data_IF_719009456586
#
_entry.id   IF_719009456586
#
_cell.length_a   1.000
_cell.length_b   1.000
_cell.length_c   1.000
_cell.angle_alpha   90.00
_cell.angle_beta   90.00
_cell.angle_gamma   90.00
#
_symmetry.space_group_name_H-M   'P 1'
#
loop_
_entity.id
_entity.type
_entity.pdbx_description
1 polymer ?
#
# COMPACT_ATOMS: atom_id res chain seq x y z
N UNK A 1 -0.49 36.78 -3.59
CA UNK A 1 -0.35 34.98 -4.61
C UNK A 1 0.56 34.34 -3.01
N UNK A 2 0.10 33.24 -3.06
CA UNK A 2 1.26 31.94 -1.98
C UNK A 2 2.67 32.23 -2.15
N UNK A 3 3.19 31.92 -1.10
CA UNK A 3 4.64 31.54 -1.29
C UNK A 3 5.19 29.87 -2.38
N UNK A 4 6.29 30.14 -2.88
CA UNK A 4 5.90 29.39 -4.42
C UNK A 4 6.39 27.76 -3.75
N UNK A 5 7.17 27.92 -2.22
CA UNK A 5 7.40 26.37 -1.84
C UNK A 5 5.28 25.78 -1.38
N UNK A 6 4.78 26.81 -0.84
CA UNK A 6 3.64 26.33 -0.40
C UNK A 6 2.65 26.01 -1.97
N UNK A 7 2.43 26.74 -3.00
CA UNK A 7 2.14 25.84 -4.47
C UNK A 7 2.70 24.42 -4.82
N UNK A 8 3.76 24.65 -4.80
CA UNK A 8 4.12 23.28 -5.01
C UNK A 8 4.09 22.50 -4.46
N UNK A 9 3.86 22.30 -3.05
CA UNK A 9 2.98 21.29 -2.29
C UNK A 9 1.71 21.40 -2.93
N UNK A 10 1.06 21.74 -2.28
CA UNK A 10 -0.33 22.17 -3.15
C UNK A 10 -0.95 21.51 -3.96
N UNK A 11 -0.12 21.47 -4.99
CA UNK A 11 -0.33 21.27 -6.54
C UNK A 11 0.26 19.57 -6.79
N UNK A 12 1.33 19.22 -6.17
CA UNK A 12 1.66 17.83 -5.71
C UNK A 12 0.59 16.88 -5.16
N UNK A 13 0.17 17.87 -4.56
CA UNK A 13 -1.45 17.24 -3.56
C UNK A 13 -2.66 16.58 -4.63
N UNK A 14 -2.56 17.97 -5.04
CA UNK A 14 -3.60 17.91 -6.19
C UNK A 14 -3.44 16.51 -7.28
N UNK A 15 -2.23 16.33 -7.58
CA UNK A 15 -1.94 15.61 -8.76
C UNK A 15 -1.86 14.38 -8.39
N UNK A 16 -1.61 13.95 -6.59
CA UNK A 16 -1.61 12.40 -6.74
C UNK A 16 -2.95 12.52 -6.22
N UNK A 17 -3.64 13.17 -5.66
CA UNK A 17 -5.17 12.94 -5.19
C UNK A 17 -6.50 12.44 -6.66
N UNK A 18 -5.28 13.06 -8.02
CA UNK A 18 -6.16 13.23 -9.24
C UNK A 18 -7.08 14.36 -9.02
N UNK A 19 -6.77 15.38 -8.61
CA UNK A 19 -7.84 16.44 -8.63
C UNK A 19 -7.66 17.15 -9.95
N UNK A 20 -9.13 17.79 -10.57
CA UNK A 20 -8.61 18.49 -12.13
C UNK A 20 -8.54 19.97 -11.23
N UNK A 21 -7.52 20.40 -12.30
CA UNK A 21 -7.14 21.85 -11.91
C UNK A 21 -8.28 22.14 -12.47
N UNK A 22 -8.23 23.94 -11.71
CA UNK A 22 -9.45 24.99 -12.28
C UNK A 22 -9.08 25.64 -13.28
N UNK A 23 -10.17 26.25 -14.06
CA UNK A 23 -9.75 26.79 -15.40
C UNK A 23 -9.77 28.63 -14.78
N UNK A 24 -8.47 29.40 -14.92
CA UNK A 24 -9.25 31.03 -14.65
C UNK A 24 -8.07 31.81 -15.14
N UNK A 25 -9.00 32.88 -15.51
CA UNK A 25 -8.17 33.90 -16.55
C UNK A 25 -7.04 34.24 -15.92
N UNK A 26 -5.87 34.11 -16.65
CA UNK A 26 -4.54 34.48 -16.28
C UNK A 26 -4.71 35.68 -15.73
N UNK A 27 -4.00 36.02 -14.42
CA UNK A 27 -4.01 37.00 -13.75
C UNK A 27 -3.09 38.50 -13.80
N UNK A 28 -2.12 37.78 -15.10
CA UNK A 28 -0.67 38.39 -15.91
C UNK A 28 -1.25 38.76 -17.40
N UNK A 29 -2.57 37.75 -17.79
CA UNK A 29 -2.66 37.88 -19.36
C UNK A 29 -4.10 37.81 -19.53
N UNK A 30 -4.90 39.31 -19.15
CA UNK A 30 -6.32 39.51 -19.30
C UNK A 30 -6.61 38.51 -20.64
N UNK A 31 -7.19 37.51 -21.28
CA UNK A 31 -7.48 37.02 -22.27
C UNK A 31 -6.99 35.29 -22.12
N UNK A 32 -6.01 34.85 -21.95
CA UNK A 32 -5.56 33.44 -21.66
C UNK A 32 -5.69 32.68 -20.75
N UNK A 33 -6.75 31.81 -20.26
CA UNK A 33 -7.08 31.03 -19.58
C UNK A 33 -6.22 29.74 -19.25
N UNK A 34 -5.50 29.70 -17.86
CA UNK A 34 -4.69 28.80 -17.32
C UNK A 34 -5.47 27.95 -16.00
N UNK A 35 -4.95 26.75 -16.34
CA UNK A 35 -4.90 25.81 -15.46
C UNK A 35 -4.67 25.64 -14.47
N UNK A 36 -5.69 26.22 -13.11
CA UNK A 36 -4.46 26.77 -11.97
C UNK A 36 -5.17 25.36 -11.03
N UNK A 37 -4.30 24.97 -10.61
CA UNK A 37 -4.00 23.83 -9.01
C UNK A 37 -4.13 24.58 -7.92
N UNK A 38 -4.29 25.96 -7.83
CA UNK A 38 -4.11 26.53 -6.26
C UNK A 38 -5.75 26.91 -5.94
N UNK A 39 -6.25 27.35 -6.67
CA UNK A 39 -7.82 27.59 -6.19
C UNK A 39 -8.57 25.66 -5.93
N UNK A 40 -7.97 25.25 -7.10
CA UNK A 40 -8.90 23.16 -6.40
C UNK A 40 -7.91 22.93 -4.81
N UNK A 41 -6.66 23.34 -5.13
CA UNK A 41 -5.84 23.03 -3.70
C UNK A 41 -7.01 23.06 -2.67
N UNK A 42 -6.86 25.05 -2.68
CA UNK A 42 -7.20 25.71 -1.21
C UNK A 42 -8.66 25.17 -0.84
N UNK A 43 -9.79 24.92 -2.16
CA UNK A 43 -10.98 24.48 -1.89
C UNK A 43 -11.70 23.37 -1.16
N UNK A 44 -10.13 22.00 -2.19
CA UNK A 44 -10.49 20.88 -1.28
C UNK A 44 -9.32 19.92 -0.64
N UNK A 45 -8.25 20.95 -0.87
CA UNK A 45 -7.61 20.25 0.34
C UNK A 45 -6.84 21.12 1.37
N UNK A 46 -7.03 22.55 1.27
CA UNK A 46 -6.37 23.14 2.40
C UNK A 46 -8.14 23.43 3.24
N UNK A 47 -9.11 23.15 3.01
CA UNK A 47 -10.40 23.91 3.26
C UNK A 47 -10.63 23.00 4.76
N UNK A 48 -10.29 22.29 4.76
CA UNK A 48 -10.36 21.15 6.35
C UNK A 48 -8.98 20.09 6.65
N UNK A 49 -8.31 20.51 7.46
CA UNK A 49 -6.66 20.14 7.68
C UNK A 49 -6.58 18.92 8.37
N UNK A 50 -8.32 18.14 8.80
CA UNK A 50 -8.07 16.85 9.63
C UNK A 50 -8.54 15.83 8.39
N UNK A 51 -9.29 16.68 7.74
CA UNK A 51 -9.55 15.53 6.51
C UNK A 51 -8.29 15.48 5.73
N UNK A 52 -7.69 16.39 5.13
CA UNK A 52 -6.67 16.18 4.45
C UNK A 52 -6.06 14.97 5.52
N UNK A 53 -5.31 15.15 6.41
CA UNK A 53 -4.37 14.14 7.24
C UNK A 53 -5.16 12.72 7.08
N UNK A 54 -6.30 12.57 7.20
CA UNK A 54 -6.99 11.65 7.52
C UNK A 54 -7.05 10.83 5.77
N UNK A 55 -6.96 12.11 4.74
CA UNK A 55 -6.73 11.05 3.50
C UNK A 55 -5.72 11.18 3.10
N UNK A 56 -4.85 11.04 3.38
CA UNK A 56 -2.96 11.57 3.39
C UNK A 56 -2.84 10.05 3.95
N UNK A 57 -3.28 9.55 4.93
CA UNK A 57 -3.70 8.23 5.70
C UNK A 57 -4.00 7.18 5.33
N UNK A 58 -5.28 7.68 4.62
CA UNK A 58 -6.01 6.57 4.14
C UNK A 58 -5.84 6.43 2.57
N UNK A 59 -5.00 7.07 1.65
CA UNK A 59 -4.35 6.98 0.67
C UNK A 59 -3.85 5.57 0.09
N UNK A 60 -4.80 5.59 -0.88
CA UNK A 60 -4.46 3.79 -2.01
C UNK A 60 -2.95 4.20 -2.86
N UNK A 61 -2.28 3.85 -1.49
CA UNK A 61 -0.86 3.69 -2.27
C UNK A 61 -0.60 2.69 -3.25
N UNK A 62 -1.22 1.60 -2.80
CA UNK A 62 -1.42 0.19 -4.22
C UNK A 62 -1.84 0.80 -5.28
N UNK A 63 -2.57 1.06 -5.69
CA UNK A 63 -3.56 2.07 -6.59
C UNK A 63 -3.54 3.05 -7.63
N UNK A 64 -1.85 3.66 -7.18
CA UNK A 64 -1.48 5.07 -7.83
C UNK A 64 -1.42 4.83 -9.41
N UNK A 65 -2.15 5.43 -10.66
CA UNK A 65 -1.93 5.30 -11.68
C UNK A 65 -0.89 5.51 -11.81
N UNK A 66 -0.29 5.28 -13.22
CA UNK A 66 0.94 5.71 -13.92
C UNK A 66 0.62 6.93 -14.81
N UNK A 67 -0.67 7.55 -15.27
CA UNK A 67 -0.29 8.40 -15.77
C UNK A 67 -0.52 9.41 -14.78
N UNK A 68 -0.46 9.56 -13.37
CA UNK A 68 -0.38 10.46 -12.35
C UNK A 68 1.11 10.54 -11.83
N UNK A 69 2.03 9.38 -11.94
CA UNK A 69 3.26 9.42 -11.59
C UNK A 69 4.36 9.77 -12.45
N UNK A 70 3.52 10.05 -13.70
CA UNK A 70 4.09 11.18 -14.61
C UNK A 70 4.27 11.76 -14.72
N UNK A 71 3.16 12.74 -14.98
CA UNK A 71 2.45 13.86 -14.40
C UNK A 71 3.22 14.36 -12.84
N UNK A 72 3.49 13.32 -12.11
CA UNK A 72 4.76 13.75 -11.05
C UNK A 72 6.14 13.84 -11.30
N UNK A 73 6.35 13.21 -11.96
CA UNK A 73 7.73 12.97 -12.11
C UNK A 73 8.88 14.54 -12.52
N UNK A 74 8.29 15.78 -12.90
CA UNK A 74 8.76 16.22 -13.09
C UNK A 74 9.14 17.38 -11.80
N UNK A 75 8.59 17.12 -10.74
CA UNK A 75 8.42 17.34 -9.03
C UNK A 75 9.75 16.79 -8.53
N UNK A 76 9.71 16.05 -8.94
CA UNK A 76 10.69 14.62 -8.45
C UNK A 76 12.27 15.80 -8.51
N UNK A 77 12.58 16.44 -10.21
CA UNK A 77 14.07 16.56 -10.07
C UNK A 77 14.02 17.87 -10.16
N UNK A 78 12.81 18.56 -9.45
CA UNK A 78 13.26 19.95 -9.05
C UNK A 78 13.61 20.08 -7.57
N UNK A 79 14.48 20.84 -7.70
CA UNK A 79 14.99 21.95 -6.71
C UNK A 79 14.58 22.48 -5.33
N UNK A 80 13.42 23.28 -6.44
CA UNK A 80 12.53 24.18 -5.54
C UNK A 80 11.45 23.46 -4.66
N UNK A 81 11.79 22.23 -5.41
CA UNK A 81 10.78 20.73 -4.67
C UNK A 81 11.30 19.68 -3.81
N UNK A 82 12.08 20.27 -3.04
CA UNK A 82 12.81 19.74 -2.25
C UNK A 82 12.37 20.01 -0.63
N UNK A 83 12.13 19.03 0.22
CA UNK A 83 11.84 19.46 1.89
C UNK A 83 12.93 20.19 1.89
N UNK A 84 13.78 20.66 2.25
CA UNK A 84 14.69 21.83 2.90
C UNK A 84 14.51 22.54 2.12
N UNK A 85 14.34 23.13 0.91
CA UNK A 85 13.58 24.30 0.44
C UNK A 85 12.23 24.36 0.61
N UNK A 86 11.34 23.91 0.67
CA UNK A 86 10.36 23.70 0.87
C UNK A 86 10.03 24.50 2.79
N UNK A 87 10.90 23.39 3.28
CA UNK A 87 10.97 23.62 4.97
C UNK A 87 11.23 25.38 5.08
N UNK A 88 11.77 26.21 4.54
CA UNK A 88 12.11 27.41 4.88
C UNK A 88 10.45 28.22 4.09
N UNK A 89 9.76 27.81 3.62
CA UNK A 89 8.32 28.34 3.29
C UNK A 89 7.29 27.85 4.63
N UNK A 90 7.29 26.45 4.55
CA UNK A 90 6.16 25.77 6.24
C UNK A 90 6.80 24.48 6.48
N UNK A 91 6.65 24.68 7.59
CA UNK A 91 6.74 22.70 8.13
C UNK A 91 5.99 22.23 7.94
N UNK A 92 4.72 22.76 7.80
CA UNK A 92 3.18 21.59 7.16
C UNK A 92 3.79 21.12 5.56
N UNK A 93 4.10 21.98 4.85
CA UNK A 93 4.72 21.74 3.91
C UNK A 93 6.11 21.12 3.52
N UNK A 94 6.66 20.68 4.29
CA UNK A 94 7.98 19.68 4.49
C UNK A 94 7.17 18.61 4.38
N UNK A 95 6.59 18.04 5.29
CA UNK A 95 5.81 16.75 5.55
C UNK A 95 4.85 16.44 4.61
N UNK A 96 4.18 17.44 3.87
CA UNK A 96 3.11 17.31 2.67
C UNK A 96 4.15 16.57 1.60
N UNK A 97 5.19 17.41 1.53
CA UNK A 97 6.27 17.31 0.25
C UNK A 97 7.28 15.74 0.70
N UNK A 98 7.62 15.53 1.72
CA UNK A 98 7.74 13.70 2.11
C UNK A 98 7.36 12.95 2.02
N UNK A 99 5.84 12.88 2.41
CA UNK A 99 4.83 12.48 1.98
C UNK A 99 4.59 11.91 0.18
N UNK A 100 4.63 12.94 -0.34
CA UNK A 100 4.42 12.89 -1.77
C UNK A 100 5.12 12.41 -2.23
N UNK A 101 6.48 12.27 -1.68
CA UNK A 101 7.91 12.38 -2.50
C UNK A 101 7.31 10.65 -2.16
N UNK A 102 7.21 10.26 -0.89
CA UNK A 102 7.72 8.72 -0.42
C UNK A 102 6.18 7.86 -1.18
N UNK A 103 4.99 8.56 -1.58
CA UNK A 103 4.31 7.96 -1.87
C UNK A 103 4.98 7.63 -3.96
N UNK A 104 5.61 8.69 -4.48
CA UNK A 104 5.77 8.15 -5.60
C UNK A 104 6.83 7.21 -5.74
N UNK A 105 7.96 7.42 -5.00
CA UNK A 105 9.28 6.24 -4.35
C UNK A 105 8.48 4.58 -4.11
N UNK A 106 6.84 4.39 -3.05
CA UNK A 106 6.60 3.54 -3.12
C UNK A 106 6.00 3.11 -4.26
N UNK A 107 5.18 3.86 -4.86
CA UNK A 107 4.78 3.09 -6.48
C UNK A 107 5.74 1.84 -7.17
N UNK A 108 6.82 2.80 -7.33
CA UNK A 108 7.93 1.99 -8.01
C UNK A 108 8.36 0.21 -7.18
N UNK A 109 9.08 0.49 -5.72
CA UNK A 109 8.61 -0.26 -5.14
C UNK A 109 7.81 -1.64 -5.09
N UNK A 110 6.30 -0.76 -4.35
CA UNK A 110 5.01 -1.83 -4.64
C UNK A 110 5.35 -2.87 -6.31
N UNK A 111 5.28 -2.29 -7.25
CA UNK A 111 5.52 -2.48 -8.43
C UNK A 111 6.08 -3.86 -8.59
N UNK A 112 7.54 -3.66 -7.99
CA UNK A 112 9.09 -4.60 -7.87
C UNK A 112 7.99 -5.74 -6.93
N UNK A 113 7.70 -5.33 -5.39
CA UNK A 113 7.20 -6.46 -4.60
C UNK A 113 6.01 -7.21 -5.04
N UNK A 114 5.09 -6.75 -6.30
CA UNK A 114 4.06 -7.22 -6.17
C UNK A 114 4.08 -9.09 -7.06
N UNK A 115 4.87 -8.65 -8.17
CA UNK A 115 5.37 -10.67 -8.25
C UNK A 115 5.69 -11.04 -7.22
N UNK A 116 6.32 -10.80 -6.37
CA UNK A 116 6.87 -11.31 -5.01
C UNK A 116 5.46 -11.86 -4.02
N UNK A 117 4.67 -10.61 -3.51
CA UNK A 117 3.45 -11.28 -2.94
C UNK A 117 2.17 -12.22 -3.71
N UNK A 118 2.27 -11.72 -5.16
CA UNK A 118 1.44 -13.27 -5.82
C UNK A 118 2.36 -14.63 -5.75
N UNK A 119 3.59 -14.50 -6.05
CA UNK A 119 3.86 -15.85 -5.54
C UNK A 119 3.84 -16.48 -3.80
N UNK A 120 4.24 -15.27 -3.41
CA UNK A 120 3.89 -16.01 -1.62
C UNK A 120 2.93 -16.02 -1.46
N UNK A 121 1.42 -15.72 -2.13
CA UNK A 121 0.49 -15.89 -1.79
C UNK A 121 -0.07 -17.33 -2.00
N UNK A 122 0.61 -17.62 -3.70
CA UNK A 122 0.59 -19.44 -4.16
C UNK A 122 1.07 -20.21 -3.46
N UNK A 123 2.17 -20.05 -3.23
CA UNK A 123 2.81 -20.42 -2.19
C UNK A 123 2.16 -21.40 -0.81
N UNK A 124 1.72 -20.13 -0.35
CA UNK A 124 1.15 -20.36 0.96
C UNK A 124 0.01 -21.00 0.94
N UNK A 125 -0.96 -21.14 -0.29
CA UNK A 125 -2.59 -21.58 -0.54
C UNK A 125 -1.52 -23.31 -0.93
N UNK A 126 -0.26 -23.18 -1.13
CA UNK A 126 -0.04 -24.67 -1.39
C UNK A 126 -0.09 -25.77 -0.31
N UNK A 127 1.10 -24.82 0.31
CA UNK A 127 1.43 -25.07 1.56
C UNK A 127 0.12 -25.76 2.46
N UNK A 128 -0.76 -24.62 2.25
CA UNK A 128 -2.33 -24.93 3.45
C UNK A 128 -2.63 -26.26 2.96
N UNK A 129 -2.58 -26.40 1.42
CA UNK A 129 -3.11 -28.13 0.81
C UNK A 129 -2.62 -28.87 0.88
N UNK A 130 -1.31 -29.32 1.03
CA UNK A 130 -0.45 -29.83 1.49
C UNK A 130 -0.18 -30.09 2.89
N UNK A 131 -0.36 -29.15 3.80
CA UNK A 131 -0.47 -29.45 5.12
C UNK A 131 -1.92 -30.11 5.50
N UNK A 132 -3.05 -29.75 5.02
CA UNK A 132 -4.12 -30.30 4.83
C UNK A 132 -4.23 -32.16 5.08
N UNK A 133 -3.67 -32.02 3.59
CA UNK A 133 -3.20 -33.58 3.07
C UNK A 133 -2.46 -34.54 4.49
N UNK A 134 -1.02 -33.81 4.51
CA UNK A 134 -0.77 -34.39 5.94
C UNK A 134 -1.18 -34.82 7.08
N UNK A 135 -2.12 -34.30 7.40
CA UNK A 135 -2.91 -34.22 8.78
C UNK A 135 -3.73 -35.32 8.43
N UNK A 136 -4.29 -34.95 8.02
CA UNK A 136 -5.63 -36.39 7.76
C UNK A 136 -4.25 -37.49 7.04
N UNK A 137 -3.67 -37.91 6.57
CA UNK A 137 -2.91 -39.09 6.84
C UNK A 137 -2.02 -39.47 7.88
N UNK A 138 -1.71 -38.67 8.87
CA UNK A 138 -0.84 -38.60 10.05
C UNK A 138 -2.42 -39.33 11.19
N UNK A 139 -3.25 -38.69 11.00
CA UNK A 139 -4.39 -38.99 11.67
C UNK A 139 -4.71 -40.70 11.05
N UNK A 140 -4.71 -41.17 9.77
CA UNK A 140 -5.27 -42.30 9.72
C UNK A 140 -3.75 -43.47 9.92
N UNK A 141 -2.75 -42.55 9.86
CA UNK A 141 -1.41 -43.36 10.37
C UNK A 141 -1.62 -44.03 12.07
N UNK A 142 -2.67 -42.82 12.76
CA UNK A 142 -2.50 -42.90 14.35
C UNK A 142 -3.54 -43.93 14.71
N UNK A 143 -4.49 -43.90 13.70
CA UNK A 143 -5.85 -44.91 13.73
C UNK A 143 -5.43 -46.59 13.36
N UNK A 144 -4.47 -46.61 12.41
CA UNK A 144 -4.10 -47.88 12.01
C UNK A 144 -3.12 -48.35 13.09
N UNK A 145 -2.28 -47.51 14.13
CA UNK A 145 -1.30 -47.83 14.90
C UNK A 145 -2.08 -48.14 16.53
N UNK A 146 -3.55 -47.34 16.29
CA UNK A 146 -4.06 -47.80 17.78
C UNK A 146 -5.16 -48.74 17.79
N UNK A 147 -5.32 -49.78 16.07
CA UNK A 147 -5.78 -50.75 15.91
C UNK A 147 -5.00 -51.97 16.36
N UNK A 148 -3.95 -52.10 15.90
CA UNK A 148 -2.44 -52.70 15.62
C UNK A 148 -2.54 -53.32 17.33
N UNK A 149 -2.18 -52.57 17.83
CA UNK A 149 -1.95 -52.27 19.27
C UNK A 149 -2.71 -52.67 20.37
N UNK A 150 -4.06 -52.50 19.98
CA UNK A 150 -4.93 -53.41 20.77
C UNK A 150 -5.73 -54.57 20.14
N UNK A 151 -4.67 -55.20 18.83
CA UNK A 151 -5.18 -56.42 18.36
C UNK A 151 -3.96 -57.33 18.91
N UNK A 152 -2.86 -56.42 19.06
CA UNK A 152 -1.45 -57.12 19.75
C UNK A 152 -1.85 -57.50 21.50
N UNK A 153 -2.49 -56.51 22.15
CA UNK A 153 -3.29 -56.73 23.29
C UNK A 153 -4.36 -57.85 23.65
N UNK A 154 -5.01 -57.60 22.81
CA UNK A 154 -5.94 -58.99 22.68
C UNK A 154 -5.42 -60.33 22.65
N UNK A 155 -4.61 -60.44 21.19
CA UNK A 155 -3.73 -61.86 21.10
C UNK A 155 -2.92 -62.00 22.43
N UNK A 156 -2.19 -61.10 23.01
CA UNK A 156 -1.71 -61.49 23.99
C UNK A 156 -2.19 -62.46 25.21
N UNK A 157 -3.68 -61.52 25.86
CA UNK A 157 -4.14 -61.86 26.53
C UNK A 157 -4.53 -63.13 26.49
N UNK A 158 -5.17 -63.71 25.00
CA UNK A 158 -6.10 -64.79 24.34
C UNK A 158 -5.13 -66.14 24.96
N UNK A 159 -3.12 -65.43 24.51
CA UNK A 159 -2.67 -66.52 24.32
C UNK A 159 -2.29 -67.02 25.92
N UNK A 160 -2.01 -65.73 26.89
CA UNK A 160 -1.59 -66.15 28.36
C UNK A 160 -3.25 -67.19 29.23
N UNK A 161 -4.30 -66.73 28.32
CA UNK A 161 -5.41 -67.46 29.05
C UNK A 161 -5.48 -69.05 28.25
N UNK A 162 -4.84 -69.56 27.24
CA UNK A 162 -4.35 -71.03 26.51
C UNK A 162 -3.49 -71.29 27.42
N UNK A 163 -2.41 -70.80 27.71
CA UNK A 163 -1.42 -71.73 28.72
C UNK A 163 -1.55 -71.39 30.65
N UNK A 164 -2.82 -71.39 30.60
CA UNK A 164 -3.24 -71.46 32.08
C UNK A 164 -3.79 -72.15 31.97
#
# INVERSE_FOLDING_TARGET
KPPGGVRLACEAVCILFQLKPTKIQDPENPGKQIMDYWTTSKTQVLADPKKLLDDLLKFDKDNIPDKTIQAFNPYMERDDFDPAAIKKSSIACEAICLWARAMHKYHFVARAVEPKRIQLREAEAELGECQEKLEAAQSKLREVQNKIAKLEADFNAAVEQKQK
#
